data_IF_874088885958
#
_entry.id   IF_874088885958
#
_cell.length_a   1.000
_cell.length_b   1.000
_cell.length_c   1.000
_cell.angle_alpha   90.00
_cell.angle_beta   90.00
_cell.angle_gamma   90.00
#
_symmetry.space_group_name_H-M   'P 1'
#
loop_
_entity.id
_entity.type
_entity.pdbx_description
1 polymer ?
2 polymer ?
3 polymer ?
4 non-polymer ?
5 non-polymer ?
6 water ?
#
# COMPACT_ATOMS: atom_id res chain seq x y z
N UNK A 3 22.38 4.50 -30.04
CA UNK A 3 23.44 3.58 -29.69
C UNK A 3 23.23 2.93 -28.34
N UNK A 4 24.28 2.89 -27.52
CA UNK A 4 24.22 2.34 -26.17
C UNK A 4 24.38 3.48 -25.18
N UNK A 5 23.28 3.82 -24.49
CA UNK A 5 23.35 4.84 -23.45
C UNK A 5 24.26 4.40 -22.32
N UNK A 6 24.20 3.12 -21.94
CA UNK A 6 25.12 2.59 -20.92
C UNK A 6 26.56 2.76 -21.36
N UNK A 7 26.88 2.43 -22.61
CA UNK A 7 28.22 2.65 -23.13
C UNK A 7 28.57 4.13 -23.11
N UNK A 8 27.62 4.98 -23.53
CA UNK A 8 27.82 6.41 -23.44
C UNK A 8 28.00 6.85 -21.98
N UNK A 9 27.17 6.33 -21.09
CA UNK A 9 27.38 6.56 -19.66
C UNK A 9 28.73 6.01 -19.22
N UNK A 10 29.11 4.82 -19.70
CA UNK A 10 30.39 4.24 -19.33
C UNK A 10 31.53 5.19 -19.65
N UNK A 11 31.35 6.07 -20.65
CA UNK A 11 32.39 7.04 -20.98
C UNK A 11 32.75 7.89 -19.76
N UNK A 12 31.74 8.32 -18.99
CA UNK A 12 32.00 8.84 -17.67
C UNK A 12 31.88 7.72 -16.65
N UNK A 13 30.72 7.59 -16.02
CA UNK A 13 30.43 6.47 -15.14
C UNK A 13 29.10 5.86 -15.51
N UNK A 14 29.07 4.53 -15.62
CA UNK A 14 27.93 3.84 -16.19
C UNK A 14 27.32 2.80 -15.28
N UNK A 15 27.17 1.58 -15.80
CA UNK A 15 26.38 0.56 -15.10
C UNK A 15 27.03 0.16 -13.78
N UNK A 16 26.18 -0.05 -12.76
CA UNK A 16 26.62 -0.43 -11.43
C UNK A 16 25.91 -1.70 -11.00
N UNK A 17 26.63 -2.56 -10.29
CA UNK A 17 26.15 -3.86 -9.84
C UNK A 17 25.68 -3.77 -8.40
N UNK A 18 24.48 -4.26 -8.13
CA UNK A 18 23.91 -4.26 -6.78
C UNK A 18 23.26 -5.62 -6.55
N UNK A 19 23.90 -6.45 -5.72
CA UNK A 19 23.38 -7.77 -5.34
C UNK A 19 22.98 -8.61 -6.55
N UNK A 20 23.84 -8.62 -7.57
CA UNK A 20 23.57 -9.41 -8.75
C UNK A 20 22.69 -8.74 -9.78
N UNK A 21 22.26 -7.51 -9.53
CA UNK A 21 21.41 -6.77 -10.46
C UNK A 21 22.17 -5.57 -11.01
N UNK A 22 22.21 -5.47 -12.34
CA UNK A 22 22.84 -4.32 -12.99
C UNK A 22 21.80 -3.22 -13.14
N UNK A 23 22.17 -2.00 -12.75
CA UNK A 23 21.31 -0.82 -12.83
C UNK A 23 21.84 0.08 -13.92
N UNK A 24 21.17 0.07 -15.07
CA UNK A 24 21.54 0.97 -16.16
C UNK A 24 20.71 2.25 -16.06
N UNK A 25 20.99 3.03 -15.02
CA UNK A 25 20.32 4.30 -14.78
C UNK A 25 21.11 5.48 -15.31
N UNK A 26 22.03 5.24 -16.25
CA UNK A 26 22.62 6.30 -17.04
C UNK A 26 23.63 7.15 -16.30
N UNK A 27 24.08 8.22 -16.95
CA UNK A 27 25.03 9.13 -16.28
C UNK A 27 24.38 9.95 -15.18
N UNK A 28 23.06 10.16 -15.24
CA UNK A 28 22.42 11.05 -14.27
C UNK A 28 22.46 10.46 -12.86
N UNK A 29 22.20 9.17 -12.73
CA UNK A 29 22.08 8.53 -11.43
C UNK A 29 23.26 7.59 -11.21
N UNK A 30 23.95 7.77 -10.09
CA UNK A 30 25.14 7.01 -9.73
C UNK A 30 25.13 6.72 -8.24
N UNK A 31 26.10 5.92 -7.81
CA UNK A 31 26.32 5.61 -6.40
C UNK A 31 25.09 4.95 -5.77
N UNK A 32 24.68 3.83 -6.34
CA UNK A 32 23.48 3.14 -5.89
C UNK A 32 23.79 2.25 -4.68
N UNK A 33 22.84 2.19 -3.75
CA UNK A 33 22.94 1.34 -2.57
C UNK A 33 21.66 0.55 -2.43
N UNK A 34 21.79 -0.77 -2.30
CA UNK A 34 20.63 -1.65 -2.14
C UNK A 34 19.79 -1.22 -0.95
N UNK A 35 18.47 -1.20 -1.14
CA UNK A 35 17.51 -0.94 -0.07
C UNK A 35 16.64 -2.16 0.19
N UNK A 36 15.92 -2.62 -0.83
CA UNK A 36 15.05 -3.77 -0.70
C UNK A 36 14.75 -4.36 -2.06
N UNK A 37 13.99 -5.45 -2.06
CA UNK A 37 13.68 -6.11 -3.31
C UNK A 37 12.39 -6.90 -3.20
N UNK A 38 11.77 -7.13 -4.34
CA UNK A 38 10.62 -8.00 -4.45
C UNK A 38 10.84 -9.06 -5.51
N UNK A 39 9.74 -9.74 -5.87
CA UNK A 39 9.82 -10.84 -6.83
C UNK A 39 10.38 -10.37 -8.17
N UNK A 40 9.94 -9.20 -8.64
CA UNK A 40 10.37 -8.71 -9.95
C UNK A 40 10.97 -7.30 -9.90
N UNK A 41 11.25 -6.76 -8.72
CA UNK A 41 11.77 -5.40 -8.62
C UNK A 41 12.77 -5.25 -7.48
N UNK A 42 13.58 -4.19 -7.58
CA UNK A 42 14.57 -3.87 -6.55
C UNK A 42 14.70 -2.35 -6.41
N UNK A 43 14.54 -1.85 -5.18
CA UNK A 43 14.68 -0.43 -4.89
C UNK A 43 16.08 -0.15 -4.35
N UNK A 44 16.69 0.92 -4.83
CA UNK A 44 18.00 1.36 -4.38
C UNK A 44 17.95 2.85 -4.10
N UNK A 45 18.81 3.30 -3.18
CA UNK A 45 19.13 4.71 -3.09
C UNK A 45 20.20 5.03 -4.13
N UNK A 46 20.19 6.26 -4.62
CA UNK A 46 21.13 6.67 -5.66
C UNK A 46 21.30 8.17 -5.59
N UNK A 47 22.35 8.66 -6.26
CA UNK A 47 22.71 10.06 -6.26
C UNK A 47 22.32 10.67 -7.61
N UNK A 48 21.47 11.69 -7.57
CA UNK A 48 21.11 12.46 -8.75
C UNK A 48 22.21 13.48 -9.00
N UNK A 49 23.03 13.27 -10.03
CA UNK A 49 24.14 14.17 -10.29
C UNK A 49 23.65 15.51 -10.84
N UNK A 50 22.51 15.53 -11.52
CA UNK A 50 22.00 16.79 -12.04
C UNK A 50 21.53 17.70 -10.91
N UNK A 51 20.69 17.17 -10.01
CA UNK A 51 20.17 17.97 -8.92
C UNK A 51 21.01 17.89 -7.64
N UNK A 52 22.06 17.07 -7.63
CA UNK A 52 22.96 16.94 -6.48
C UNK A 52 22.20 16.63 -5.20
N UNK A 53 21.38 15.58 -5.28
CA UNK A 53 20.58 15.10 -4.16
C UNK A 53 20.45 13.60 -4.33
N UNK A 54 20.09 12.91 -3.26
CA UNK A 54 19.93 11.46 -3.33
C UNK A 54 18.47 11.09 -3.52
N UNK A 55 18.24 10.09 -4.37
CA UNK A 55 16.91 9.65 -4.77
C UNK A 55 16.81 8.14 -4.56
N UNK A 56 15.61 7.62 -4.73
CA UNK A 56 15.35 6.19 -4.70
C UNK A 56 14.99 5.72 -6.10
N UNK A 57 15.51 4.56 -6.50
CA UNK A 57 15.30 4.03 -7.84
C UNK A 57 14.81 2.59 -7.75
N UNK A 58 13.69 2.31 -8.42
CA UNK A 58 13.07 1.00 -8.42
C UNK A 58 13.22 0.39 -9.81
N UNK A 59 14.00 -0.70 -9.91
CA UNK A 59 14.15 -1.43 -11.16
C UNK A 59 13.06 -2.48 -11.24
N UNK A 60 12.32 -2.50 -12.34
CA UNK A 60 11.20 -3.41 -12.52
C UNK A 60 11.46 -4.29 -13.73
N UNK A 61 11.29 -5.60 -13.57
CA UNK A 61 11.53 -6.57 -14.64
C UNK A 61 10.29 -7.44 -14.81
N UNK A 62 9.22 -6.90 -15.41
CA UNK A 62 7.93 -7.59 -15.37
C UNK A 62 7.49 -8.19 -16.70
N UNK A 63 8.31 -8.05 -17.75
CA UNK A 63 7.80 -8.26 -19.09
C UNK A 63 7.61 -9.75 -19.40
N UNK A 64 8.21 -10.63 -18.59
CA UNK A 64 8.02 -12.06 -18.80
C UNK A 64 6.60 -12.49 -18.43
N UNK A 65 6.01 -11.88 -17.41
CA UNK A 65 4.73 -12.36 -16.89
C UNK A 65 3.65 -11.30 -17.05
N UNK A 66 2.44 -11.77 -17.38
CA UNK A 66 1.33 -10.88 -17.70
C UNK A 66 0.83 -10.16 -16.47
N UNK A 67 0.81 -10.84 -15.32
CA UNK A 67 0.35 -10.21 -14.08
C UNK A 67 1.32 -9.13 -13.61
N UNK A 68 2.62 -9.39 -13.73
CA UNK A 68 3.61 -8.35 -13.42
C UNK A 68 3.42 -7.14 -14.30
N UNK A 69 3.23 -7.35 -15.60
CA UNK A 69 2.99 -6.24 -16.52
C UNK A 69 1.74 -5.47 -16.13
N UNK A 70 0.67 -6.18 -15.79
CA UNK A 70 -0.56 -5.53 -15.35
C UNK A 70 -0.31 -4.65 -14.12
N UNK A 71 0.39 -5.20 -13.12
CA UNK A 71 0.63 -4.44 -11.90
C UNK A 71 1.57 -3.27 -12.13
N UNK A 72 2.56 -3.45 -13.02
CA UNK A 72 3.47 -2.35 -13.32
C UNK A 72 2.74 -1.19 -13.97
N UNK A 73 1.88 -1.48 -14.95
CA UNK A 73 1.15 -0.41 -15.63
C UNK A 73 0.19 0.29 -14.66
N UNK A 74 -0.43 -0.46 -13.76
CA UNK A 74 -1.36 0.15 -12.80
C UNK A 74 -0.63 1.10 -11.87
N UNK A 75 0.49 0.67 -11.28
CA UNK A 75 1.22 1.54 -10.37
C UNK A 75 1.71 2.79 -11.07
N UNK A 76 2.24 2.65 -12.29
CA UNK A 76 2.76 3.80 -13.01
C UNK A 76 1.63 4.77 -13.34
N UNK A 77 0.50 4.25 -13.84
CA UNK A 77 -0.58 5.13 -14.25
C UNK A 77 -1.24 5.80 -13.05
N UNK A 78 -1.38 5.09 -11.94
CA UNK A 78 -2.00 5.68 -10.75
C UNK A 78 -1.08 6.72 -10.14
N UNK A 79 0.21 6.39 -9.97
CA UNK A 79 1.13 7.31 -9.32
C UNK A 79 1.38 8.55 -10.16
N UNK A 80 1.48 8.40 -11.49
CA UNK A 80 1.74 9.56 -12.34
C UNK A 80 0.64 10.60 -12.22
N UNK A 81 -0.59 10.18 -11.96
CA UNK A 81 -1.72 11.09 -11.82
C UNK A 81 -2.01 11.46 -10.37
N UNK A 82 -1.41 10.78 -9.41
CA UNK A 82 -1.58 11.10 -8.00
C UNK A 82 -0.59 12.17 -7.57
N UNK A 83 -1.03 13.04 -6.66
CA UNK A 83 -0.18 14.09 -6.11
C UNK A 83 -0.68 14.42 -4.70
N UNK A 84 0.12 14.05 -3.69
CA UNK A 84 -0.31 14.18 -2.31
C UNK A 84 0.91 14.11 -1.41
N UNK A 85 0.82 14.81 -0.27
CA UNK A 85 1.91 14.83 0.71
C UNK A 85 2.28 13.44 1.17
N UNK A 86 1.28 12.63 1.52
CA UNK A 86 1.48 11.36 2.18
C UNK A 86 1.52 10.19 1.22
N UNK A 87 1.76 10.46 -0.06
CA UNK A 87 1.86 9.43 -1.07
C UNK A 87 3.11 9.69 -1.91
N UNK A 88 3.90 8.64 -2.12
CA UNK A 88 5.10 8.73 -2.94
C UNK A 88 4.70 8.99 -4.39
N UNK A 89 5.56 9.72 -5.11
CA UNK A 89 5.30 10.02 -6.50
C UNK A 89 6.45 9.55 -7.38
N UNK A 90 6.25 9.70 -8.70
CA UNK A 90 7.26 9.37 -9.70
C UNK A 90 7.87 10.68 -10.19
N UNK A 91 9.17 10.83 -9.99
CA UNK A 91 9.89 12.00 -10.47
C UNK A 91 10.50 11.80 -11.85
N UNK A 92 10.87 10.56 -12.18
CA UNK A 92 11.50 10.26 -13.46
C UNK A 92 11.28 8.79 -13.77
N UNK A 93 11.36 8.44 -15.05
CA UNK A 93 11.24 7.06 -15.50
C UNK A 93 12.26 6.80 -16.59
N UNK A 94 12.98 5.68 -16.47
CA UNK A 94 14.07 5.35 -17.39
C UNK A 94 13.79 4.01 -18.04
N UNK A 95 13.89 3.97 -19.37
CA UNK A 95 13.80 2.73 -20.14
C UNK A 95 14.41 2.98 -21.51
N UNK A 96 14.53 1.90 -22.28
CA UNK A 96 15.22 1.95 -23.56
C UNK A 96 14.41 2.73 -24.59
N UNK A 97 15.06 3.32 -25.60
CA UNK A 97 14.32 4.12 -26.59
C UNK A 97 13.39 3.28 -27.43
N UNK A 98 13.75 2.03 -27.72
CA UNK A 98 12.93 1.12 -28.50
C UNK A 98 12.28 0.11 -27.57
N UNK A 99 11.03 -0.24 -27.86
CA UNK A 99 10.32 -1.22 -27.05
C UNK A 99 11.00 -2.57 -27.11
N UNK A 100 11.70 -2.88 -28.22
CA UNK A 100 12.37 -4.17 -28.34
C UNK A 100 13.46 -4.32 -27.28
N UNK A 101 14.18 -3.24 -26.99
CA UNK A 101 15.27 -3.26 -26.01
C UNK A 101 14.80 -3.05 -24.58
N UNK A 102 13.52 -2.77 -24.36
CA UNK A 102 13.03 -2.47 -23.02
C UNK A 102 12.83 -3.77 -22.27
N UNK A 103 13.88 -4.21 -21.56
CA UNK A 103 13.80 -5.36 -20.68
C UNK A 103 13.52 -4.98 -19.23
N UNK A 104 13.95 -3.78 -18.82
CA UNK A 104 13.75 -3.27 -17.47
C UNK A 104 13.21 -1.86 -17.53
N UNK A 105 12.46 -1.49 -16.49
CA UNK A 105 11.93 -0.13 -16.34
C UNK A 105 12.36 0.39 -14.97
N UNK A 106 12.92 1.60 -14.96
CA UNK A 106 13.45 2.20 -13.73
C UNK A 106 12.57 3.36 -13.28
N UNK A 107 12.13 3.29 -12.02
CA UNK A 107 11.24 4.29 -11.44
C UNK A 107 12.00 5.06 -10.38
N UNK A 108 12.07 6.37 -10.54
CA UNK A 108 12.82 7.25 -9.64
C UNK A 108 11.82 7.95 -8.72
N UNK A 109 12.01 7.85 -7.41
CA UNK A 109 11.08 8.40 -6.42
C UNK A 109 11.85 9.19 -5.37
N UNK A 110 11.09 9.85 -4.48
CA UNK A 110 11.69 10.57 -3.36
C UNK A 110 12.29 9.58 -2.38
N UNK A 111 13.54 9.83 -1.97
CA UNK A 111 14.24 8.95 -1.04
C UNK A 111 13.74 9.18 0.39
N UNK A 112 13.36 8.09 1.06
CA UNK A 112 12.91 8.11 2.45
C UNK A 112 13.85 7.27 3.29
N UNK A 113 14.24 7.80 4.46
CA UNK A 113 15.26 7.15 5.27
C UNK A 113 14.83 5.75 5.72
N UNK A 114 13.61 5.61 6.22
CA UNK A 114 13.18 4.32 6.76
C UNK A 114 11.68 4.14 6.49
N UNK A 115 11.13 3.07 7.06
CA UNK A 115 9.72 2.74 6.94
C UNK A 115 9.19 2.33 8.31
N UNK A 116 7.86 2.24 8.43
CA UNK A 116 7.24 1.92 9.71
C UNK A 116 7.66 0.54 10.20
N UNK A 117 7.76 -0.42 9.28
CA UNK A 117 8.19 -1.77 9.65
C UNK A 117 9.54 -1.76 10.34
N UNK A 118 10.53 -1.07 9.75
CA UNK A 118 11.85 -1.00 10.36
C UNK A 118 11.79 -0.32 11.73
N UNK A 119 11.00 0.74 11.84
CA UNK A 119 10.96 1.51 13.08
C UNK A 119 10.48 0.66 14.26
N UNK A 120 9.45 -0.15 14.04
CA UNK A 120 8.83 -0.87 15.13
C UNK A 120 9.72 -2.00 15.63
N UNK A 121 10.61 -2.51 14.78
CA UNK A 121 11.58 -3.51 15.22
C UNK A 121 12.52 -2.94 16.28
N UNK A 122 12.87 -1.66 16.16
CA UNK A 122 13.86 -1.08 17.05
C UNK A 122 13.29 -0.16 18.13
N UNK A 123 12.08 0.36 17.96
CA UNK A 123 11.57 1.36 18.88
C UNK A 123 10.11 1.11 19.23
N UNK A 124 9.72 1.58 20.41
CA UNK A 124 8.33 1.64 20.82
C UNK A 124 7.84 3.07 20.67
N UNK A 125 6.70 3.24 19.99
CA UNK A 125 6.22 4.58 19.67
C UNK A 125 5.36 5.14 20.80
N UNK A 126 5.60 6.42 21.11
CA UNK A 126 4.78 7.14 22.06
C UNK A 126 3.42 7.43 21.46
N UNK A 127 2.42 7.63 22.33
CA UNK A 127 1.05 7.82 21.86
C UNK A 127 0.95 8.95 20.85
N UNK A 128 1.68 10.05 21.08
CA UNK A 128 1.62 11.19 20.16
C UNK A 128 2.23 10.83 18.81
N UNK A 129 3.22 9.93 18.80
CA UNK A 129 3.78 9.47 17.54
C UNK A 129 2.81 8.54 16.82
N UNK A 130 2.24 7.59 17.55
CA UNK A 130 1.23 6.70 16.97
C UNK A 130 0.08 7.51 16.39
N UNK A 131 -0.42 8.47 17.17
CA UNK A 131 -1.55 9.28 16.74
C UNK A 131 -1.22 10.05 15.46
N UNK A 132 -0.05 10.69 15.42
CA UNK A 132 0.33 11.47 14.25
C UNK A 132 0.57 10.57 13.05
N UNK A 133 1.27 9.44 13.25
CA UNK A 133 1.47 8.49 12.16
C UNK A 133 0.14 8.00 11.60
N UNK A 134 -0.76 7.59 12.49
CA UNK A 134 -2.06 7.08 12.05
C UNK A 134 -2.84 8.13 11.28
N UNK A 135 -2.81 9.38 11.73
CA UNK A 135 -3.50 10.44 11.00
C UNK A 135 -2.97 10.57 9.57
N UNK A 136 -1.64 10.57 9.42
CA UNK A 136 -1.05 10.71 8.09
C UNK A 136 -1.44 9.55 7.18
N UNK A 137 -1.42 8.32 7.73
CA UNK A 137 -1.84 7.16 6.96
C UNK A 137 -3.23 7.35 6.39
N UNK A 138 -4.15 7.87 7.20
CA UNK A 138 -5.52 8.04 6.75
C UNK A 138 -5.64 9.22 5.78
N UNK A 139 -4.84 10.26 5.99
CA UNK A 139 -4.90 11.42 5.11
C UNK A 139 -4.56 11.05 3.68
N UNK A 140 -3.52 10.23 3.49
CA UNK A 140 -3.25 9.70 2.17
C UNK A 140 -4.31 8.73 1.71
N UNK A 141 -4.85 7.92 2.63
CA UNK A 141 -5.86 6.93 2.27
C UNK A 141 -7.15 7.61 1.81
N UNK A 142 -7.50 8.75 2.42
CA UNK A 142 -8.66 9.50 1.97
C UNK A 142 -8.51 9.89 0.51
N UNK A 143 -7.34 10.40 0.14
CA UNK A 143 -7.08 10.77 -1.24
C UNK A 143 -7.13 9.55 -2.15
N UNK A 144 -6.57 8.42 -1.70
CA UNK A 144 -6.54 7.20 -2.51
C UNK A 144 -7.95 6.74 -2.83
N UNK A 145 -8.78 6.60 -1.79
CA UNK A 145 -10.15 6.15 -2.00
C UNK A 145 -10.98 7.19 -2.74
N UNK A 146 -10.56 8.46 -2.69
CA UNK A 146 -11.29 9.50 -3.40
C UNK A 146 -11.12 9.36 -4.91
N UNK A 147 -10.05 8.72 -5.36
CA UNK A 147 -9.82 8.47 -6.78
C UNK A 147 -10.35 7.12 -7.23
N UNK A 148 -11.17 6.47 -6.41
CA UNK A 148 -11.71 5.14 -6.71
C UNK A 148 -10.60 4.10 -6.81
N UNK A 149 -9.56 4.26 -5.97
CA UNK A 149 -8.42 3.36 -5.98
C UNK A 149 -8.36 2.61 -4.66
N UNK A 150 -8.02 1.33 -4.74
CA UNK A 150 -7.80 0.49 -3.58
C UNK A 150 -6.32 0.13 -3.53
N UNK A 151 -5.69 0.36 -2.38
CA UNK A 151 -4.26 0.05 -2.28
C UNK A 151 -4.05 -1.46 -2.25
N UNK A 152 -4.76 -2.16 -1.38
CA UNK A 152 -4.78 -3.62 -1.28
C UNK A 152 -3.49 -4.21 -0.74
N UNK A 153 -2.54 -3.40 -0.25
CA UNK A 153 -1.39 -3.98 0.43
C UNK A 153 -0.83 -3.08 1.53
N UNK A 154 -1.67 -2.28 2.19
CA UNK A 154 -1.19 -1.42 3.26
C UNK A 154 -0.60 -2.27 4.38
N UNK A 155 0.64 -1.94 4.76
CA UNK A 155 1.34 -2.67 5.81
C UNK A 155 2.49 -1.81 6.29
N UNK A 156 3.17 -2.19 7.39
CA UNK A 156 4.24 -1.32 7.90
C UNK A 156 5.36 -1.09 6.90
N UNK A 157 5.68 -2.09 6.08
CA UNK A 157 6.79 -1.94 5.14
C UNK A 157 6.46 -0.93 4.05
N UNK A 158 5.17 -0.77 3.73
CA UNK A 158 4.77 0.16 2.69
C UNK A 158 4.52 1.57 3.22
N UNK A 159 4.91 1.85 4.47
CA UNK A 159 4.75 3.16 5.08
C UNK A 159 6.14 3.78 5.23
N UNK A 160 6.52 4.63 4.27
CA UNK A 160 7.83 5.24 4.28
C UNK A 160 7.88 6.40 5.27
N UNK A 161 9.03 6.55 5.93
CA UNK A 161 9.22 7.57 6.96
C UNK A 161 10.58 8.23 6.80
N UNK A 162 10.62 9.55 6.97
CA UNK A 162 11.86 10.30 6.87
C UNK A 162 12.29 10.79 8.25
N UNK A 163 13.34 11.61 8.27
CA UNK A 163 13.91 12.11 9.53
C UNK A 163 13.03 13.13 10.23
N UNK A 164 12.05 13.71 9.53
CA UNK A 164 11.18 14.72 10.10
C UNK A 164 9.75 14.21 10.32
N UNK A 165 9.61 12.92 10.64
CA UNK A 165 8.31 12.30 10.93
C UNK A 165 7.31 12.49 9.81
N UNK A 166 7.77 12.46 8.56
CA UNK A 166 6.87 12.55 7.41
C UNK A 166 6.65 11.16 6.83
N UNK A 167 5.38 10.82 6.61
CA UNK A 167 4.99 9.49 6.16
C UNK A 167 4.43 9.56 4.75
N UNK A 168 4.80 8.58 3.92
CA UNK A 168 4.26 8.42 2.58
C UNK A 168 3.90 6.96 2.36
N UNK A 169 2.88 6.73 1.54
CA UNK A 169 2.45 5.38 1.18
C UNK A 169 3.05 5.02 -0.17
N UNK A 170 3.61 3.82 -0.28
CA UNK A 170 4.25 3.37 -1.51
C UNK A 170 3.75 1.99 -1.93
N UNK A 171 4.36 1.43 -2.98
CA UNK A 171 4.03 0.10 -3.51
C UNK A 171 2.55 0.04 -3.92
N UNK A 172 2.23 0.78 -4.98
CA UNK A 172 0.89 0.74 -5.55
C UNK A 172 0.75 -0.30 -6.64
N UNK A 173 1.65 -1.30 -6.68
CA UNK A 173 1.54 -2.36 -7.66
C UNK A 173 0.32 -3.23 -7.44
N UNK A 174 -0.04 -3.48 -6.18
CA UNK A 174 -1.25 -4.21 -5.85
C UNK A 174 -2.50 -3.35 -5.91
N UNK A 175 -2.35 -2.06 -6.21
CA UNK A 175 -3.50 -1.17 -6.27
C UNK A 175 -4.22 -1.32 -7.61
N UNK A 176 -5.49 -0.92 -7.61
CA UNK A 176 -6.32 -1.06 -8.79
C UNK A 176 -7.48 -0.07 -8.71
N UNK A 177 -8.02 0.28 -9.87
CA UNK A 177 -9.21 1.11 -9.93
C UNK A 177 -10.44 0.23 -9.80
N UNK A 178 -11.48 0.73 -9.11
CA UNK A 178 -12.77 0.05 -9.02
C UNK A 178 -13.85 1.15 -9.05
N UNK A 179 -14.20 1.57 -10.27
CA UNK A 179 -15.23 2.58 -10.46
C UNK A 179 -16.49 2.19 -9.70
N UNK A 180 -17.06 3.09 -8.88
CA UNK A 180 -18.19 2.70 -8.04
C UNK A 180 -19.45 2.37 -8.83
N UNK A 181 -19.68 3.04 -9.96
CA UNK A 181 -20.92 2.82 -10.70
C UNK A 181 -21.05 1.37 -11.14
N UNK A 182 -19.97 0.78 -11.65
CA UNK A 182 -19.99 -0.60 -12.08
C UNK A 182 -19.89 -1.55 -10.88
N UNK A 183 -20.37 -2.77 -11.07
CA UNK A 183 -20.29 -3.81 -10.06
C UNK A 183 -19.02 -4.63 -10.28
N UNK A 184 -18.29 -4.89 -9.21
CA UNK A 184 -17.05 -5.65 -9.28
C UNK A 184 -17.10 -6.97 -8.53
N UNK A 185 -18.26 -7.34 -7.96
CA UNK A 185 -18.38 -8.60 -7.24
C UNK A 185 -18.02 -9.78 -8.15
N UNK A 186 -17.05 -10.56 -7.72
CA UNK A 186 -16.58 -11.67 -8.54
C UNK A 186 -15.67 -11.29 -9.68
N UNK A 187 -15.26 -10.02 -9.77
CA UNK A 187 -14.33 -9.56 -10.79
C UNK A 187 -12.98 -9.16 -10.23
N UNK A 188 -12.85 -9.07 -8.92
CA UNK A 188 -11.62 -8.58 -8.30
C UNK A 188 -10.66 -9.72 -8.04
N UNK A 190 -8.29 -12.35 -6.50
CA UNK A 190 -8.59 -13.10 -5.29
C UNK A 190 -7.52 -13.01 -4.20
N UNK A 192 -5.15 -11.00 -2.68
CA UNK A 192 -4.66 -9.64 -2.49
C UNK A 192 -4.36 -9.37 -1.02
N UNK A 193 -3.44 -8.42 -0.79
CA UNK A 193 -2.97 -8.01 0.53
C UNK A 193 -2.01 -9.03 1.15
N UNK A 194 -1.26 -8.59 2.16
CA UNK A 194 -0.42 -9.47 2.94
C UNK A 194 -1.27 -10.13 4.02
N UNK A 195 -0.93 -11.39 4.33
CA UNK A 195 -1.82 -12.24 5.11
C UNK A 195 -2.25 -11.60 6.43
N UNK A 196 -1.29 -11.03 7.17
CA UNK A 196 -1.60 -10.49 8.49
C UNK A 196 -2.46 -9.23 8.43
N UNK A 197 -2.50 -8.57 7.28
CA UNK A 197 -3.26 -7.34 7.10
C UNK A 197 -4.42 -7.56 6.13
N UNK A 198 -4.80 -8.80 5.93
CA UNK A 198 -5.84 -9.18 4.99
C UNK A 198 -7.20 -9.18 5.69
N UNK A 199 -8.17 -8.49 5.11
CA UNK A 199 -9.49 -8.39 5.69
C UNK A 199 -10.20 -9.73 5.67
N UNK A 200 -11.18 -9.94 6.57
CA UNK A 200 -11.92 -11.21 6.55
C UNK A 200 -12.62 -11.48 5.23
N UNK A 201 -13.27 -10.46 4.65
CA UNK A 201 -14.08 -10.66 3.46
C UNK A 201 -13.26 -11.05 2.24
N UNK A 202 -11.97 -10.71 2.21
CA UNK A 202 -11.12 -11.14 1.10
C UNK A 202 -11.09 -12.67 1.02
N UNK A 203 -10.91 -13.32 2.17
CA UNK A 203 -10.97 -14.77 2.21
C UNK A 203 -12.41 -15.26 2.07
N UNK A 204 -13.33 -14.70 2.86
CA UNK A 204 -14.69 -15.21 2.93
C UNK A 204 -15.47 -14.94 1.64
N UNK A 205 -15.32 -13.76 1.07
CA UNK A 205 -15.99 -13.39 -0.17
C UNK A 205 -14.92 -13.13 -1.24
N UNK A 206 -14.28 -14.20 -1.69
CA UNK A 206 -13.24 -14.07 -2.70
C UNK A 206 -13.77 -13.32 -3.91
N UNK A 207 -13.00 -12.32 -4.36
CA UNK A 207 -13.31 -11.50 -5.53
C UNK A 207 -14.52 -10.60 -5.33
N UNK A 208 -14.91 -10.34 -4.07
CA UNK A 208 -16.06 -9.51 -3.81
C UNK A 208 -15.88 -8.48 -2.72
N UNK A 209 -14.64 -8.02 -2.51
CA UNK A 209 -14.32 -7.08 -1.45
C UNK A 209 -14.52 -5.64 -1.91
N UNK A 210 -14.21 -4.69 -1.02
CA UNK A 210 -14.38 -3.27 -1.31
C UNK A 210 -13.18 -2.50 -0.78
N UNK A 211 -13.33 -1.16 -0.74
CA UNK A 211 -12.31 -0.29 -0.16
C UNK A 211 -12.05 -0.61 1.31
N UNK A 212 -13.04 -1.19 1.99
CA UNK A 212 -12.94 -1.41 3.43
C UNK A 212 -11.79 -2.34 3.81
N UNK A 213 -11.21 -3.05 2.83
CA UNK A 213 -10.04 -3.88 3.13
C UNK A 213 -8.85 -3.03 3.55
N UNK A 214 -8.78 -1.79 3.05
CA UNK A 214 -7.69 -0.89 3.44
C UNK A 214 -7.86 -0.43 4.88
N UNK A 215 -9.08 -0.12 5.27
CA UNK A 215 -9.36 0.28 6.65
C UNK A 215 -8.95 -0.83 7.61
N UNK A 216 -9.24 -2.09 7.26
CA UNK A 216 -8.81 -3.22 8.08
C UNK A 216 -7.30 -3.25 8.24
N UNK A 217 -6.56 -3.05 7.14
CA UNK A 217 -5.11 -3.05 7.19
C UNK A 217 -4.59 -1.98 8.14
N UNK A 218 -5.18 -0.78 8.06
CA UNK A 218 -4.78 0.31 8.95
C UNK A 218 -4.91 -0.11 10.41
N UNK A 219 -6.03 -0.76 10.76
CA UNK A 219 -6.22 -1.20 12.13
C UNK A 219 -5.17 -2.20 12.58
N UNK A 220 -4.80 -3.12 11.68
CA UNK A 220 -3.72 -4.05 11.98
C UNK A 220 -2.41 -3.31 12.23
N UNK A 221 -2.11 -2.33 11.38
CA UNK A 221 -0.92 -1.50 11.57
C UNK A 221 -1.02 -0.75 12.89
N UNK A 222 -2.17 -0.14 13.17
CA UNK A 222 -2.36 0.53 14.45
C UNK A 222 -2.14 -0.43 15.62
N UNK A 223 -2.74 -1.62 15.56
CA UNK A 223 -2.51 -2.61 16.60
C UNK A 223 -1.03 -2.95 16.70
N UNK A 224 -0.35 -3.11 15.56
CA UNK A 224 1.06 -3.44 15.58
C UNK A 224 1.88 -2.33 16.23
N UNK A 225 1.53 -1.07 15.95
CA UNK A 225 2.21 0.04 16.62
C UNK A 225 2.02 -0.02 18.13
N UNK A 226 0.84 -0.46 18.58
CA UNK A 226 0.52 -0.35 19.99
C UNK A 226 1.28 -1.39 20.82
N UNK A 227 1.58 -2.55 20.24
CA UNK A 227 2.23 -3.63 21.00
C UNK A 227 3.58 -4.05 20.40
N UNK A 228 4.03 -3.38 19.34
CA UNK A 228 5.25 -3.80 18.62
C UNK A 228 5.18 -5.28 18.29
N UNK A 229 4.01 -5.73 17.84
CA UNK A 229 3.76 -7.13 17.55
C UNK A 229 2.54 -7.23 16.65
N UNK A 230 2.51 -8.20 15.72
CA UNK A 230 1.36 -8.31 14.82
C UNK A 230 0.13 -8.82 15.55
N UNK A 231 -1.04 -8.31 15.13
CA UNK A 231 -2.27 -8.63 15.84
C UNK A 231 -2.81 -9.99 15.42
N UNK A 232 -2.71 -10.34 14.14
CA UNK A 232 -3.23 -11.61 13.60
C UNK A 232 -2.13 -12.34 12.84
N UNK A 233 -1.17 -12.96 13.55
CA UNK A 233 -0.09 -13.67 12.81
C UNK A 233 -0.49 -15.06 12.32
N UNK A 234 -1.27 -15.09 11.23
CA UNK A 234 -1.78 -16.35 10.72
C UNK A 234 -0.74 -17.11 9.92
N UNK A 235 -0.65 -18.42 10.16
CA UNK A 235 0.25 -19.27 9.40
C UNK A 235 -0.28 -19.49 7.98
N UNK A 236 -1.56 -19.84 7.88
CA UNK A 236 -2.24 -19.97 6.60
C UNK A 236 -3.62 -19.33 6.74
N UNK A 237 -4.42 -19.39 5.67
CA UNK A 237 -5.70 -18.69 5.68
C UNK A 237 -6.64 -19.27 6.74
N UNK A 238 -6.63 -20.59 6.92
CA UNK A 238 -7.42 -21.19 7.99
C UNK A 238 -6.97 -20.68 9.36
N UNK A 239 -5.67 -20.77 9.64
CA UNK A 239 -5.13 -20.24 10.89
C UNK A 239 -5.36 -18.74 10.99
N UNK A 240 -5.21 -18.02 9.87
CA UNK A 240 -5.48 -16.59 9.87
C UNK A 240 -6.92 -16.31 10.27
N UNK A 241 -7.87 -17.04 9.69
CA UNK A 241 -9.27 -16.88 10.08
C UNK A 241 -9.47 -17.21 11.55
N UNK A 242 -8.82 -18.27 12.03
CA UNK A 242 -8.88 -18.59 13.45
C UNK A 242 -8.30 -17.46 14.29
N UNK A 243 -7.19 -16.88 13.83
CA UNK A 243 -6.58 -15.76 14.55
C UNK A 243 -7.52 -14.56 14.61
N UNK A 244 -8.15 -14.24 13.49
CA UNK A 244 -9.08 -13.11 13.45
C UNK A 244 -10.23 -13.34 14.42
N UNK A 245 -10.82 -14.54 14.38
CA UNK A 245 -11.93 -14.85 15.27
C UNK A 245 -11.51 -15.05 16.72
N UNK A 246 -10.21 -15.25 16.95
CA UNK A 246 -9.75 -15.38 18.33
C UNK A 246 -9.93 -14.12 19.14
N UNK A 247 -9.78 -12.96 18.51
CA UNK A 247 -9.91 -11.67 19.17
C UNK A 247 -11.31 -11.09 19.01
N UNK A 248 -11.82 -11.05 17.78
CA UNK A 248 -13.16 -10.50 17.55
C UNK A 248 -14.26 -11.42 18.07
N UNK A 249 -13.95 -12.68 18.32
CA UNK A 249 -14.96 -13.62 18.78
C UNK A 249 -15.76 -14.20 17.63
N UNK A 250 -16.69 -15.08 18.00
CA UNK A 250 -17.54 -15.71 17.00
C UNK A 250 -18.41 -14.66 16.32
N UNK A 251 -18.61 -14.74 15.00
CA UNK A 251 -19.34 -13.70 14.30
C UNK A 251 -20.79 -13.62 14.75
N UNK A 252 -21.34 -12.40 14.69
CA UNK A 252 -22.75 -12.20 14.93
C UNK A 252 -23.57 -12.74 13.76
N UNK A 253 -24.86 -12.98 14.02
CA UNK A 253 -25.73 -13.43 12.93
C UNK A 253 -25.83 -12.39 11.84
N UNK A 254 -25.95 -11.11 12.22
CA UNK A 254 -25.88 -10.03 11.26
C UNK A 254 -24.55 -10.07 10.51
N UNK A 255 -23.46 -10.28 11.24
CA UNK A 255 -22.16 -10.46 10.59
C UNK A 255 -22.18 -11.62 9.61
N UNK A 256 -22.83 -12.72 9.98
CA UNK A 256 -22.87 -13.87 9.08
C UNK A 256 -23.66 -13.57 7.82
N UNK A 257 -24.62 -12.65 7.88
CA UNK A 257 -25.48 -12.40 6.74
C UNK A 257 -24.78 -11.59 5.66
N UNK A 258 -23.65 -10.95 5.98
CA UNK A 258 -22.97 -10.17 4.96
C UNK A 258 -22.08 -11.06 4.07
N UNK A 259 -21.84 -12.30 4.48
CA UNK A 259 -21.12 -13.24 3.64
C UNK A 259 -22.03 -13.72 2.52
N UNK A 260 -21.58 -13.55 1.27
CA UNK A 260 -22.34 -14.04 0.13
C UNK A 260 -21.82 -15.41 -0.35
N UNK A 261 -20.67 -15.85 0.14
CA UNK A 261 -20.20 -17.19 -0.18
C UNK A 261 -20.84 -18.18 0.78
N UNK A 262 -21.88 -18.88 0.32
CA UNK A 262 -22.65 -19.77 1.18
C UNK A 262 -21.78 -20.89 1.73
N UNK A 263 -20.92 -21.47 0.89
CA UNK A 263 -19.95 -22.46 1.37
C UNK A 263 -19.10 -21.89 2.49
N UNK A 264 -18.62 -20.65 2.32
CA UNK A 264 -17.83 -20.00 3.38
C UNK A 264 -18.67 -19.77 4.62
N UNK A 265 -19.90 -19.29 4.45
CA UNK A 265 -20.78 -19.04 5.60
C UNK A 265 -20.97 -20.31 6.42
N UNK A 266 -21.21 -21.44 5.74
CA UNK A 266 -21.42 -22.69 6.45
C UNK A 266 -20.15 -23.12 7.18
N UNK A 267 -18.98 -22.85 6.60
CA UNK A 267 -17.73 -23.10 7.33
C UNK A 267 -17.72 -22.34 8.64
N UNK A 268 -18.07 -21.05 8.59
CA UNK A 268 -18.10 -20.25 9.81
C UNK A 268 -19.08 -20.82 10.82
N UNK A 269 -20.27 -21.22 10.34
CA UNK A 269 -21.26 -21.83 11.23
C UNK A 269 -20.72 -23.12 11.84
N UNK A 270 -19.94 -23.88 11.08
CA UNK A 270 -19.36 -25.12 11.58
C UNK A 270 -18.27 -24.89 12.61
N UNK A 271 -17.79 -23.66 12.78
CA UNK A 271 -16.67 -23.41 13.67
C UNK A 271 -17.14 -23.37 15.14
N UNK A 272 -16.30 -23.86 16.05
CA UNK A 272 -16.65 -23.80 17.48
C UNK A 272 -16.77 -22.36 17.94
N UNK A 273 -17.67 -22.15 18.90
CA UNK A 273 -17.87 -20.80 19.40
C UNK A 273 -16.61 -20.30 20.12
N UNK A 274 -16.19 -19.10 19.77
CA UNK A 274 -15.04 -18.44 20.37
C UNK A 274 -15.50 -17.09 20.89
N UNK A 275 -15.08 -16.71 22.08
CA UNK A 275 -15.61 -15.52 22.73
C UNK A 275 -14.72 -14.31 22.49
N UNK A 276 -15.37 -13.18 22.23
CA UNK A 276 -14.68 -11.93 21.92
C UNK A 276 -13.78 -11.52 23.09
N UNK A 277 -12.60 -11.00 22.75
CA UNK A 277 -11.61 -10.55 23.72
C UNK A 277 -11.64 -9.03 23.77
N UNK A 278 -11.82 -8.42 24.94
CA UNK A 278 -11.80 -6.96 25.02
C UNK A 278 -10.42 -6.40 24.71
N UNK A 279 -10.41 -5.22 24.07
CA UNK A 279 -9.16 -4.62 23.66
C UNK A 279 -8.33 -4.19 24.85
N UNK A 280 -8.96 -3.65 25.89
CA UNK A 280 -8.22 -3.14 27.04
C UNK A 280 -7.43 -4.26 27.72
N UNK A 281 -8.01 -5.45 27.84
CA UNK A 281 -7.23 -6.57 28.37
C UNK A 281 -6.09 -6.92 27.44
N UNK A 282 -6.34 -6.91 26.13
CA UNK A 282 -5.29 -7.21 25.16
C UNK A 282 -4.26 -6.09 25.09
N UNK A 283 -4.73 -4.84 25.04
CA UNK A 283 -3.87 -3.65 24.97
C UNK A 283 -4.11 -2.80 26.21
N UNK A 284 -3.42 -3.12 27.32
CA UNK A 284 -3.72 -2.44 28.59
C UNK A 284 -3.41 -0.94 28.59
N UNK A 285 -2.24 -0.57 28.11
CA UNK A 285 -1.77 0.80 28.20
C UNK A 285 -2.20 1.67 27.03
N UNK A 286 -2.93 1.11 26.06
CA UNK A 286 -3.38 1.89 24.92
C UNK A 286 -4.40 2.94 25.36
N UNK A 287 -4.26 4.14 24.79
CA UNK A 287 -5.29 5.17 24.96
C UNK A 287 -6.63 4.64 24.50
N UNK A 288 -7.65 4.79 25.34
CA UNK A 288 -8.98 4.27 25.02
C UNK A 288 -9.52 4.91 23.75
N UNK A 289 -9.26 6.21 23.55
CA UNK A 289 -9.68 6.87 22.32
C UNK A 289 -9.12 6.15 21.10
N UNK A 290 -7.84 5.75 21.15
CA UNK A 290 -7.29 4.94 20.08
C UNK A 290 -8.01 3.60 19.98
N UNK A 291 -8.25 2.96 21.11
CA UNK A 291 -8.89 1.64 21.11
C UNK A 291 -10.32 1.71 20.62
N UNK A 292 -11.01 2.83 20.85
CA UNK A 292 -12.34 2.99 20.27
C UNK A 292 -12.27 2.97 18.75
N UNK A 293 -11.32 3.70 18.17
CA UNK A 293 -11.15 3.70 16.72
C UNK A 293 -10.60 2.36 16.23
N UNK A 294 -9.62 1.80 16.95
CA UNK A 294 -9.08 0.50 16.57
C UNK A 294 -10.18 -0.54 16.41
N UNK A 295 -11.07 -0.62 17.40
CA UNK A 295 -12.21 -1.52 17.31
C UNK A 295 -13.06 -1.22 16.08
N UNK A 296 -13.18 0.06 15.72
CA UNK A 296 -14.12 0.46 14.68
C UNK A 296 -13.60 0.12 13.28
N UNK A 297 -12.29 0.09 13.08
CA UNK A 297 -11.73 -0.34 11.81
C UNK A 297 -11.48 -1.84 11.75
N UNK A 298 -11.59 -2.55 12.86
CA UNK A 298 -11.51 -4.00 12.88
C UNK A 298 -12.89 -4.65 12.91
N UNK A 299 -13.93 -3.91 12.54
CA UNK A 299 -15.28 -4.48 12.51
C UNK A 299 -15.37 -5.56 11.44
N UNK A 300 -15.92 -6.72 11.84
CA UNK A 300 -16.04 -7.85 10.91
C UNK A 300 -16.85 -7.48 9.68
N UNK A 301 -17.91 -6.70 9.84
CA UNK A 301 -18.76 -6.32 8.72
C UNK A 301 -18.08 -5.25 7.88
N UNK A 302 -17.80 -5.52 6.60
CA UNK A 302 -17.15 -4.49 5.77
C UNK A 302 -18.03 -3.28 5.51
N UNK A 303 -19.33 -3.47 5.27
CA UNK A 303 -20.20 -2.34 4.96
C UNK A 303 -20.37 -1.42 6.16
N UNK A 304 -20.39 -1.98 7.35
CA UNK A 304 -20.42 -1.17 8.58
C UNK A 304 -19.03 -0.77 9.06
N UNK A 305 -17.98 -1.10 8.31
CA UNK A 305 -16.64 -0.69 8.72
C UNK A 305 -16.49 0.82 8.59
N UNK A 306 -15.73 1.40 9.51
CA UNK A 306 -15.55 2.85 9.54
C UNK A 306 -14.92 3.30 8.23
N UNK A 307 -15.53 4.28 7.58
CA UNK A 307 -14.97 4.81 6.34
C UNK A 307 -13.81 5.74 6.65
N UNK A 308 -13.02 6.06 5.62
CA UNK A 308 -11.78 6.80 5.86
C UNK A 308 -12.08 8.22 6.35
N UNK A 309 -13.10 8.87 5.77
CA UNK A 309 -13.49 10.20 6.25
C UNK A 309 -13.93 10.14 7.70
N UNK A 310 -14.73 9.14 8.05
CA UNK A 310 -15.21 9.02 9.43
C UNK A 310 -14.07 8.79 10.41
N UNK A 311 -13.03 8.05 9.99
CA UNK A 311 -11.91 7.78 10.89
C UNK A 311 -11.15 9.05 11.23
N UNK A 312 -10.92 9.92 10.24
CA UNK A 312 -10.25 11.18 10.49
C UNK A 312 -10.98 12.01 11.54
N UNK A 313 -12.32 11.98 11.50
CA UNK A 313 -13.14 12.76 12.42
C UNK A 313 -13.29 12.12 13.79
N UNK A 314 -12.66 10.98 14.03
CA UNK A 314 -12.72 10.33 15.33
C UNK A 314 -11.97 11.16 16.37
N UNK A 315 -12.43 11.15 17.63
CA UNK A 315 -11.77 11.97 18.67
C UNK A 315 -10.26 11.86 18.73
N UNK A 316 -9.72 10.65 18.51
CA UNK A 316 -8.31 10.40 18.74
C UNK A 316 -7.40 11.22 17.82
N UNK A 317 -7.94 11.79 16.74
CA UNK A 317 -7.16 12.60 15.81
C UNK A 317 -7.65 14.04 15.77
N UNK A 318 -8.32 14.52 16.82
CA UNK A 318 -8.95 15.82 16.78
C UNK A 318 -7.93 16.96 16.70
N UNK A 319 -6.73 16.76 17.23
CA UNK A 319 -5.71 17.80 17.13
C UNK A 319 -5.27 18.01 15.68
N UNK A 320 -5.12 16.92 14.92
CA UNK A 320 -4.69 17.01 13.53
C UNK A 320 -5.85 17.02 12.55
N UNK A 321 -7.08 16.89 13.01
CA UNK A 321 -8.22 16.83 12.09
C UNK A 321 -8.48 18.20 11.49
N UNK A 322 -8.38 18.30 10.16
CA UNK A 322 -8.72 19.53 9.44
C UNK A 322 -9.17 19.15 8.04
N UNK A 323 -10.48 19.20 7.77
CA UNK A 323 -10.98 18.82 6.43
C UNK A 323 -10.46 19.70 5.32
N UNK A 324 -10.16 20.97 5.59
CA UNK A 324 -9.74 21.88 4.53
C UNK A 324 -8.32 21.59 4.02
N UNK A 325 -7.56 20.75 4.73
CA UNK A 325 -6.22 20.38 4.29
C UNK A 325 -6.08 18.86 4.17
N UNK A 326 -7.21 18.18 3.91
CA UNK A 326 -7.25 16.75 3.64
C UNK A 326 -7.83 16.60 2.24
N UNK A 327 -7.04 16.83 1.20
CA UNK A 327 -7.59 17.03 -0.14
C UNK A 327 -7.96 15.71 -0.83
N UNK A 328 -8.58 15.87 -2.00
CA UNK A 328 -9.00 14.76 -2.84
C UNK A 328 -8.51 15.04 -4.26
N UNK A 329 -8.58 14.01 -5.10
CA UNK A 329 -8.12 14.14 -6.48
C UNK A 329 -9.09 14.98 -7.30
N UNK A 330 -8.53 15.79 -8.20
CA UNK A 330 -9.37 16.64 -9.05
C UNK A 330 -10.30 15.80 -9.92
N UNK A 331 -9.79 14.71 -10.48
CA UNK A 331 -10.56 13.85 -11.37
C UNK A 331 -10.36 12.40 -10.95
N UNK A 332 -11.35 11.76 -10.33
CA UNK A 332 -11.20 10.36 -9.94
C UNK A 332 -11.16 9.44 -11.15
N UNK A 333 -10.73 8.20 -10.89
CA UNK A 333 -10.54 7.23 -11.96
C UNK A 333 -11.85 6.53 -12.31
N UNK A 334 -12.10 6.39 -13.60
CA UNK A 334 -13.34 5.82 -14.12
C UNK A 334 -13.15 4.35 -14.49
N UNK A 335 -14.21 3.76 -15.05
CA UNK A 335 -14.20 2.34 -15.40
C UNK A 335 -13.22 2.04 -16.53
N UNK A 336 -13.04 3.00 -17.45
CA UNK A 336 -12.16 2.77 -18.60
C UNK A 336 -10.72 2.49 -18.19
N UNK A 337 -10.32 2.88 -16.99
CA UNK A 337 -8.95 2.69 -16.53
C UNK A 337 -8.70 1.29 -15.99
N UNK A 338 -9.74 0.51 -15.72
CA UNK A 338 -9.57 -0.85 -15.23
C UNK A 338 -9.49 -1.89 -16.34
N UNK A 339 -9.61 -1.47 -17.60
CA UNK A 339 -9.65 -2.38 -18.73
C UNK A 339 -8.23 -2.76 -19.16
N UNK A 340 -7.58 -3.58 -18.32
CA UNK A 340 -6.23 -4.03 -18.59
C UNK A 340 -6.13 -5.56 -18.59
N UNK A 341 -7.23 -6.25 -18.87
CA UNK A 341 -7.21 -7.70 -19.04
C UNK A 341 -6.73 -8.01 -20.46
N UNK A 342 -5.43 -7.84 -20.66
CA UNK A 342 -4.79 -7.87 -21.96
C UNK A 342 -3.56 -8.76 -21.93
N UNK A 343 -3.04 -9.17 -23.08
CA UNK A 343 -1.79 -9.94 -23.09
C UNK A 343 -0.61 -9.05 -22.78
N UNK A 344 0.47 -9.67 -22.30
CA UNK A 344 1.61 -8.91 -21.79
C UNK A 344 2.29 -8.11 -22.90
N UNK A 345 2.23 -8.59 -24.14
CA UNK A 345 2.85 -7.85 -25.25
C UNK A 345 2.11 -6.54 -25.49
N UNK A 346 0.78 -6.55 -25.37
CA UNK A 346 0.03 -5.29 -25.43
C UNK A 346 0.31 -4.44 -24.20
N UNK A 347 0.34 -5.05 -23.01
CA UNK A 347 0.64 -4.31 -21.80
C UNK A 347 2.01 -3.66 -21.88
N UNK A 348 2.99 -4.37 -22.47
CA UNK A 348 4.32 -3.79 -22.64
C UNK A 348 4.26 -2.54 -23.50
N UNK A 349 3.46 -2.56 -24.57
CA UNK A 349 3.26 -1.37 -25.38
C UNK A 349 2.65 -0.24 -24.56
N UNK A 350 1.67 -0.56 -23.72
CA UNK A 350 1.02 0.47 -22.92
C UNK A 350 1.99 1.09 -21.93
N UNK A 351 2.84 0.27 -21.31
CA UNK A 351 3.87 0.78 -20.41
C UNK A 351 4.83 1.68 -21.17
N UNK A 352 5.25 1.26 -22.36
CA UNK A 352 6.18 2.04 -23.17
C UNK A 352 5.58 3.39 -23.55
N UNK A 353 4.29 3.42 -23.89
CA UNK A 353 3.63 4.68 -24.21
C UNK A 353 3.58 5.61 -23.00
N UNK A 354 3.30 5.06 -21.83
CA UNK A 354 3.11 5.87 -20.63
C UNK A 354 4.40 6.46 -20.10
N UNK A 355 5.54 5.91 -20.48
CA UNK A 355 6.84 6.41 -20.06
C UNK A 355 7.49 7.25 -21.14
N UNK A 356 6.77 7.57 -22.22
CA UNK A 356 7.36 8.29 -23.34
C UNK A 356 7.65 9.73 -22.98
N UNK A 357 6.86 10.32 -22.07
CA UNK A 357 7.06 11.72 -21.73
C UNK A 357 8.41 11.94 -21.04
N UNK A 358 8.87 10.95 -20.27
CA UNK A 358 10.14 11.08 -19.57
C UNK A 358 11.33 10.89 -20.50
N UNK A 359 11.11 10.37 -21.71
CA UNK A 359 12.21 10.06 -22.61
C UNK A 359 12.93 11.34 -23.04
N UNK A 360 14.24 11.31 -23.23
CA UNK A 360 14.98 12.55 -23.53
C UNK A 360 14.48 13.20 -24.81
N UNK A 361 14.40 14.53 -24.78
CA UNK A 361 13.93 15.27 -25.95
C UNK A 361 12.54 14.87 -26.41
N UNK A 362 11.63 14.61 -25.46
CA UNK A 362 10.27 14.27 -25.81
C UNK A 362 9.63 15.35 -26.66
N UNK A 363 9.79 16.62 -26.26
CA UNK A 363 9.24 17.76 -26.98
C UNK A 363 7.73 17.62 -27.19
N UNK A 364 7.04 17.17 -26.12
CA UNK A 364 5.58 16.95 -26.07
C UNK A 364 4.86 16.85 -27.41
N UNK B 1 17.24 6.11 15.10
CA UNK B 1 17.06 6.66 16.44
C UNK B 1 16.51 8.08 16.37
N UNK B 2 16.43 8.61 15.15
CA UNK B 2 15.95 9.98 14.93
C UNK B 2 14.42 9.96 14.81
N UNK B 3 13.79 9.66 15.94
CA UNK B 3 12.33 9.61 15.99
C UNK B 3 11.74 11.02 15.89
N UNK B 5 7.42 15.66 14.39
CA UNK B 5 6.55 16.23 15.41
C UNK B 5 6.63 17.74 15.44
N UNK B 6 7.71 18.29 16.00
CA UNK B 6 7.91 19.73 15.99
C UNK B 6 8.62 20.21 14.73
N UNK B 7 9.08 19.30 13.88
CA UNK B 7 9.73 19.66 12.63
C UNK B 7 8.92 19.33 11.38
N UNK B 8 7.83 18.57 11.53
CA UNK B 8 7.03 18.16 10.38
C UNK B 8 6.11 19.29 9.94
N UNK B 9 6.15 19.60 8.63
CA UNK B 9 5.32 20.68 8.09
C UNK B 9 3.85 20.47 8.41
N UNK B 10 3.35 19.24 8.19
CA UNK B 10 1.93 18.96 8.42
C UNK B 10 1.56 19.20 9.88
N UNK B 11 2.37 18.69 10.81
CA UNK B 11 2.10 18.92 12.23
C UNK B 11 2.13 20.40 12.56
N UNK B 12 3.07 21.14 11.96
CA UNK B 12 3.16 22.57 12.20
C UNK B 12 1.91 23.29 11.73
N UNK B 13 1.43 22.94 10.53
CA UNK B 13 0.22 23.57 10.00
C UNK B 13 -0.97 23.35 10.92
N UNK B 14 -1.13 22.12 11.43
CA UNK B 14 -2.22 21.84 12.35
C UNK B 14 -2.11 22.68 13.62
N UNK B 15 -0.91 22.80 14.17
CA UNK B 15 -0.74 23.54 15.42
C UNK B 15 -1.02 25.02 15.24
N UNK B 16 -0.63 25.58 14.08
CA UNK B 16 -0.81 27.01 13.83
C UNK B 16 -2.29 27.40 13.93
N UNK B 17 -3.17 26.61 13.31
CA UNK B 17 -4.60 26.89 13.38
C UNK B 17 -5.08 26.86 14.82
N UNK B 18 -4.73 25.79 15.54
CA UNK B 18 -5.06 25.67 16.96
C UNK B 18 -4.27 24.52 17.57
N UNK C 3 -11.83 -19.07 -7.34
CA UNK C 3 -11.23 -18.94 -6.01
C UNK C 3 -10.30 -20.12 -5.68
N UNK C 4 -9.13 -20.14 -6.33
CA UNK C 4 -8.26 -21.30 -6.24
C UNK C 4 -7.71 -21.49 -4.83
N UNK C 5 -7.36 -20.39 -4.16
CA UNK C 5 -6.63 -20.48 -2.89
C UNK C 5 -7.53 -20.34 -1.66
N UNK C 6 -8.82 -20.06 -1.82
CA UNK C 6 -9.73 -19.92 -0.69
C UNK C 6 -10.90 -20.89 -0.87
N UNK C 7 -10.62 -22.16 -0.65
CA UNK C 7 -11.63 -23.21 -0.69
C UNK C 7 -12.06 -23.51 0.74
N UNK C 8 -13.32 -23.27 1.05
CA UNK C 8 -13.80 -23.40 2.42
C UNK C 8 -14.27 -24.82 2.75
N UNK C 9 -14.79 -25.59 1.80
CA UNK C 9 -14.81 -27.04 1.98
C UNK C 9 -13.40 -27.55 2.20
N UNK C 10 -13.08 -28.05 3.39
CA UNK C 10 -11.69 -28.30 3.77
C UNK C 10 -11.06 -29.37 2.88
N UNK C 11 -9.92 -29.06 2.26
CA UNK C 11 -9.18 -30.11 1.56
C UNK C 11 -8.60 -31.09 2.54
N UNK C 12 -8.45 -32.36 2.16
CA UNK C 12 -7.93 -33.36 3.11
C UNK C 12 -6.50 -33.07 3.50
N UNK C 13 -6.25 -33.07 4.82
CA UNK C 13 -4.92 -32.79 5.35
C UNK C 13 -3.94 -33.90 5.00
#
# INVERSE_FOLDING_TARGET
GSASMAAAAAAGAGPEMVRGQVFDVGPRYTNLSYIGEGAYGMVCSAYDNVNKVRVAIKKISPFEHQTYCQRTLREIKILLRFRHENIIGINDIIRAPTIEQMKDVYIVQDLMETDLYKLLKTQHLSNDHICYFLYQILRGLKYIHSANVLHRDLKPSNLLLNTTCDLKICDFGLARVADPDHDHTGFLXEXVATRWYRAPEIMLNSKGYTKSIDIWSVGCILAEMLSNRPIFPGKHYLDQLNHILGILGSPSQEDLNCIINLKARNYLLSLPHKNKVPWNRLFPNADSKALDLLDKMLTFNPHKRIEVEQALAHPYLEQYYDPSDEPIAEAPFKFDMELDDLPKEKLKELIFEETARFQPGYRS
MQLXLDSSNLARRRRRRR
RPPVKFIFPPPPLS
#
